data_IF_398843665851
#
_entry.id   IF_398843665851
#
_cell.length_a   1.000
_cell.length_b   1.000
_cell.length_c   1.000
_cell.angle_alpha   90.00
_cell.angle_beta   90.00
_cell.angle_gamma   90.00
#
_symmetry.space_group_name_H-M   'P 1'
#
loop_
_entity.id
_entity.type
_entity.pdbx_description
1 polymer ?
#
# COMPACT_ATOMS: atom_id res chain seq x y z
N UNK A 1 22.56 20.17 -3.32
CA UNK A 1 22.89 19.62 -4.33
C UNK A 1 22.28 20.71 -5.42
N UNK A 2 23.05 20.58 -7.18
CA UNK A 2 22.60 21.18 -8.07
C UNK A 2 21.74 21.23 -8.98
N UNK A 3 20.87 22.13 -9.67
CA UNK A 3 20.16 21.76 -10.49
C UNK A 3 20.10 20.53 -11.25
N UNK A 4 21.52 20.59 -12.67
CA UNK A 4 21.96 19.57 -12.90
C UNK A 4 21.79 18.14 -12.95
N UNK A 5 22.47 18.08 -11.16
CA UNK A 5 22.37 17.09 -11.02
C UNK A 5 21.00 16.38 -10.36
N UNK A 6 20.00 17.48 -9.99
CA UNK A 6 18.41 16.86 -9.80
C UNK A 6 17.73 16.50 -11.00
N UNK A 7 18.21 17.33 -12.42
CA UNK A 7 17.28 16.84 -13.21
C UNK A 7 18.08 15.31 -13.68
N UNK A 8 18.80 15.08 -13.82
CA UNK A 8 19.51 13.93 -13.93
C UNK A 8 18.95 12.87 -13.28
N UNK A 9 18.89 12.90 -12.15
CA UNK A 9 18.48 12.18 -11.06
C UNK A 9 16.74 11.96 -11.45
N UNK A 10 16.03 13.04 -11.93
CA UNK A 10 14.80 12.88 -12.57
C UNK A 10 14.53 11.72 -13.69
N UNK A 11 15.61 12.04 -14.75
CA UNK A 11 15.73 11.07 -16.01
C UNK A 11 15.80 9.94 -15.58
N UNK A 12 16.36 9.44 -14.33
CA UNK A 12 16.38 7.96 -14.04
C UNK A 12 15.09 7.72 -13.50
N UNK A 13 14.29 8.47 -12.35
CA UNK A 13 13.24 7.80 -11.43
C UNK A 13 12.57 8.20 -12.55
N UNK A 14 11.97 8.30 -13.63
CA UNK A 14 10.97 8.66 -14.99
C UNK A 14 11.36 7.38 -15.58
N UNK A 15 12.73 6.95 -15.69
CA UNK A 15 13.23 5.01 -16.44
C UNK A 15 12.55 4.12 -15.35
N UNK A 16 11.95 4.59 -14.12
CA UNK A 16 11.95 3.57 -13.58
C UNK A 16 12.86 3.36 -12.45
N UNK A 17 14.11 3.28 -12.14
CA UNK A 17 15.70 2.74 -11.68
C UNK A 17 15.86 3.42 -10.46
N UNK A 18 15.91 2.58 -9.87
CA UNK A 18 16.07 2.77 -8.58
C UNK A 18 17.37 3.66 -7.88
N UNK A 19 17.40 4.91 -7.50
CA UNK A 19 18.70 5.82 -7.83
C UNK A 19 18.98 5.78 -6.20
N UNK A 20 17.68 5.86 -5.06
CA UNK A 20 18.31 5.68 -3.77
C UNK A 20 18.79 4.76 -2.62
N UNK A 21 19.08 4.64 -1.37
CA UNK A 21 18.86 3.52 -0.27
C UNK A 21 17.06 3.29 -0.59
N UNK A 22 16.97 1.47 -0.74
CA UNK A 22 15.45 0.74 -0.79
C UNK A 22 14.72 1.24 0.29
N UNK A 23 13.30 1.90 0.22
CA UNK A 23 12.91 1.97 1.19
C UNK A 23 12.41 0.47 2.10
N UNK A 24 11.98 0.70 3.14
CA UNK A 24 11.96 -0.43 4.24
C UNK A 24 10.87 -1.25 3.35
N UNK A 25 10.49 -2.82 3.53
CA UNK A 25 9.69 -3.90 2.32
C UNK A 25 10.28 -3.54 0.91
N UNK A 26 11.36 -2.70 0.66
CA UNK A 26 12.27 -3.64 -0.40
C UNK A 26 13.33 -3.47 -0.35
N UNK A 27 13.99 -4.63 -1.11
CA UNK A 27 15.34 -4.96 -1.49
C UNK A 27 15.71 -4.45 -3.03
N UNK A 28 17.07 -4.25 -3.10
CA UNK A 28 17.46 -4.08 -4.40
C UNK A 28 17.78 -5.36 -5.15
N UNK A 29 17.46 -5.35 -6.62
CA UNK A 29 17.55 -6.53 -7.78
C UNK A 29 18.07 -5.67 -9.02
N UNK A 30 19.09 -6.29 -9.35
CA UNK A 30 20.37 -5.93 -10.17
C UNK A 30 19.58 -6.12 -11.33
N UNK A 31 20.11 -5.20 -12.36
CA UNK A 31 19.44 -5.34 -13.60
C UNK A 31 20.47 -6.11 -14.64
N UNK A 32 20.41 -7.02 -15.31
CA UNK A 32 21.38 -7.43 -16.49
C UNK A 32 21.63 -6.36 -17.27
N UNK A 33 23.15 -6.23 -18.06
CA UNK A 33 23.17 -5.42 -19.16
C UNK A 33 23.15 -3.86 -19.01
N UNK A 34 22.77 -3.07 -17.82
CA UNK A 34 21.83 -2.47 -17.40
C UNK A 34 22.89 -1.20 -16.77
N UNK A 35 23.74 -0.43 -16.86
CA UNK A 35 25.02 0.13 -16.10
C UNK A 35 25.03 1.38 -16.25
N UNK A 36 25.22 2.14 -15.11
CA UNK A 36 26.00 3.66 -14.99
C UNK A 36 26.93 4.20 -16.16
N UNK A 37 26.82 5.54 -16.70
CA UNK A 37 28.13 5.82 -17.23
C UNK A 37 29.81 5.35 -16.48
N UNK A 38 29.56 5.33 -15.16
CA UNK A 38 30.25 4.72 -14.54
C UNK A 38 30.31 3.51 -13.87
N UNK A 39 30.09 2.59 -14.73
CA UNK A 39 30.20 1.08 -15.01
C UNK A 39 29.43 0.22 -13.63
N UNK A 40 28.59 1.00 -12.82
CA UNK A 40 27.79 0.58 -11.73
C UNK A 40 26.18 0.03 -12.13
N UNK A 41 26.04 -1.31 -12.01
CA UNK A 41 24.74 -1.52 -12.28
C UNK A 41 23.77 -1.29 -11.54
N UNK A 42 22.77 -1.12 -12.69
CA UNK A 42 21.21 -0.27 -12.56
C UNK A 42 20.67 -1.41 -11.55
N UNK A 43 20.01 -0.94 -10.68
CA UNK A 43 19.11 -1.47 -9.84
C UNK A 43 17.27 -1.04 -9.96
N UNK A 44 16.64 -2.11 -9.58
CA UNK A 44 15.12 -2.23 -9.33
C UNK A 44 14.43 -2.69 -8.30
N UNK A 45 13.43 -2.57 -7.72
CA UNK A 45 13.25 -2.63 -6.14
C UNK A 45 12.38 -3.47 -6.53
N UNK A 46 12.61 -4.59 -5.06
CA UNK A 46 11.94 -5.84 -5.53
C UNK A 46 11.49 -6.15 -4.44
N UNK A 47 10.34 -6.60 -3.81
CA UNK A 47 9.92 -7.10 -2.41
C UNK A 47 11.06 -7.51 -1.39
N UNK A 48 11.07 -7.01 -0.30
CA UNK A 48 11.80 -7.78 0.76
C UNK A 48 10.80 -9.15 1.82
N UNK A 49 10.88 -10.28 1.44
CA UNK A 49 10.17 -11.26 2.15
C UNK A 49 9.36 -11.30 3.22
N UNK A 50 10.20 -10.65 4.36
CA UNK A 50 10.47 -10.65 5.63
C UNK A 50 9.45 -9.10 5.93
N UNK A 51 9.96 -7.78 5.14
CA UNK A 51 9.62 -6.85 5.37
C UNK A 51 8.62 -6.41 4.66
N UNK A 52 7.99 -6.47 3.52
CA UNK A 52 7.34 -6.17 2.64
C UNK A 52 5.36 -6.54 3.28
N UNK A 53 5.22 -7.52 3.98
CA UNK A 53 4.05 -7.67 4.75
C UNK A 53 3.97 -6.98 5.86
N UNK A 54 4.52 -6.69 6.27
CA UNK A 54 5.05 -5.40 7.73
C UNK A 54 4.55 -4.19 6.93
N UNK A 55 4.74 -3.62 5.78
CA UNK A 55 4.18 -2.21 5.57
C UNK A 55 2.53 -2.07 4.91
N UNK A 56 2.92 -3.71 4.53
CA UNK A 56 1.07 -3.78 3.87
C UNK A 56 0.08 -4.03 5.29
N UNK A 57 0.25 -4.09 6.69
CA UNK A 57 -0.12 -4.20 7.75
C UNK A 57 0.14 -2.89 8.14
N UNK A 58 0.88 -1.94 8.63
CA UNK A 58 1.10 -0.53 8.49
C UNK A 58 0.02 0.67 7.71
N UNK A 59 0.04 0.42 6.06
CA UNK A 59 -1.10 0.72 5.88
C UNK A 59 -2.71 0.29 5.99
N UNK A 60 -2.40 -0.82 5.89
CA UNK A 60 -4.23 -1.40 6.33
C UNK A 60 -4.25 -0.88 7.74
N UNK A 61 -3.65 -0.97 9.04
CA UNK A 61 -3.90 -0.91 10.14
C UNK A 61 -3.88 1.13 9.74
N UNK A 62 -3.83 1.97 9.65
CA UNK A 62 -3.73 2.82 9.39
C UNK A 62 -5.24 3.56 8.75
N UNK A 63 -5.15 3.31 7.33
CA UNK A 63 -6.41 3.49 6.81
C UNK A 63 -7.66 2.65 6.79
N UNK A 64 -7.42 1.47 6.97
CA UNK A 64 -8.48 0.60 7.58
C UNK A 64 -9.52 0.51 8.95
N UNK A 65 -8.64 1.01 9.76
CA UNK A 65 -8.94 0.33 11.36
C UNK A 65 -8.64 2.02 12.05
N UNK A 66 -7.64 2.88 10.97
CA UNK A 66 -7.91 4.19 11.86
C UNK A 66 -7.09 4.40 13.15
N UNK A 67 -5.87 3.40 13.09
CA UNK A 67 -4.78 3.26 14.13
C UNK A 67 -3.99 4.73 13.68
N UNK A 68 -3.35 5.81 15.19
CA UNK A 68 -2.71 6.52 15.12
C UNK A 68 -1.32 6.06 14.78
N UNK A 69 0.13 6.36 14.24
CA UNK A 69 1.16 6.53 14.44
C UNK A 69 1.74 6.31 15.47
N UNK A 70 1.09 6.63 16.51
CA UNK A 70 1.76 5.96 18.04
C UNK A 70 1.02 4.38 18.67
N UNK A 71 -0.03 4.27 17.98
CA UNK A 71 -0.74 3.50 18.17
C UNK A 71 0.20 2.16 17.52
N UNK A 72 -0.08 2.38 15.89
CA UNK A 72 0.82 1.52 15.03
C UNK A 72 2.47 1.22 14.92
N UNK A 73 3.35 2.15 16.17
CA UNK A 73 4.35 1.79 16.27
C UNK A 73 4.39 0.87 17.69
N UNK A 74 3.76 0.98 18.88
CA UNK A 74 3.23 0.63 19.55
C UNK A 74 2.90 -0.86 19.50
N UNK A 75 2.66 -1.78 18.34
CA UNK A 75 1.98 -2.86 18.04
C UNK A 75 2.58 -3.10 17.03
N UNK A 76 3.77 -2.67 16.59
CA UNK A 76 4.60 -3.03 16.30
C UNK A 76 5.97 -3.38 16.85
N UNK A 77 6.41 -2.76 18.18
CA UNK A 77 7.28 -3.06 18.95
C UNK A 77 6.69 -4.28 19.52
N UNK A 78 5.57 -4.94 20.07
CA UNK A 78 4.94 -5.58 20.61
C UNK A 78 5.65 -6.90 20.58
N UNK A 79 5.86 -6.90 18.98
CA UNK A 79 6.28 -8.53 18.40
C UNK A 79 7.50 -7.85 17.71
N UNK A 80 8.72 -7.36 17.54
CA UNK A 80 9.55 -7.18 17.06
C UNK A 80 10.19 -8.77 16.25
N UNK A 81 10.12 -9.60 16.15
CA UNK A 81 10.55 -10.30 15.68
C UNK A 81 9.48 -10.64 14.03
N UNK A 82 8.41 -10.49 14.38
CA UNK A 82 7.34 -10.95 13.48
C UNK A 82 7.49 -8.92 12.83
N UNK A 83 7.60 -7.77 13.35
CA UNK A 83 7.82 -6.70 12.99
C UNK A 83 9.25 -6.06 12.94
N UNK A 84 10.24 -7.17 12.08
CA UNK A 84 11.47 -6.29 12.67
C UNK A 84 11.63 -4.54 12.36
N UNK A 85 12.28 -4.13 13.41
CA UNK A 85 12.84 -2.56 13.34
C UNK A 85 13.06 -2.05 11.84
N UNK A 86 13.42 -1.03 11.25
CA UNK A 86 14.29 -0.28 10.22
C UNK A 86 15.84 -0.95 10.77
N UNK A 87 16.90 -0.65 9.79
CA UNK A 87 17.94 -0.59 10.06
C UNK A 87 18.93 -1.19 11.29
N UNK A 88 19.54 -1.07 12.00
CA UNK A 88 20.04 -1.14 13.35
C UNK A 88 19.03 -0.97 14.84
N UNK A 89 17.89 -0.53 14.38
CA UNK A 89 17.28 -0.02 15.24
C UNK A 89 16.71 -1.43 16.56
N UNK A 90 17.05 -1.46 17.57
CA UNK A 90 15.93 -2.40 18.74
C UNK A 90 14.41 -1.98 18.63
N UNK A 91 13.69 -0.99 18.39
CA UNK A 91 12.35 -0.62 18.21
C UNK A 91 12.09 0.43 17.00
N UNK A 92 11.00 0.42 16.73
CA UNK A 92 10.18 1.16 15.91
C UNK A 92 10.24 2.98 16.27
N UNK A 93 10.97 3.25 15.24
CA UNK A 93 11.15 4.87 15.35
C UNK A 93 9.64 5.31 15.15
N UNK A 94 8.47 6.36 15.54
CA UNK A 94 7.52 6.64 14.96
C UNK A 94 8.08 7.66 13.57
N UNK A 95 9.23 7.87 13.35
CA UNK A 95 9.68 8.73 12.15
C UNK A 95 9.85 7.53 11.10
N UNK A 96 9.74 6.36 11.44
CA UNK A 96 10.06 5.03 10.20
C UNK A 96 8.68 5.07 9.96
N UNK A 97 7.56 4.65 10.63
CA UNK A 97 6.33 4.82 10.41
C UNK A 97 5.81 6.14 9.76
N UNK A 98 6.08 6.76 10.29
CA UNK A 98 5.46 7.87 9.35
C UNK A 98 6.21 8.30 7.59
N UNK A 99 7.40 7.86 7.90
CA UNK A 99 7.99 7.51 6.21
C UNK A 99 7.65 6.11 5.48
N UNK A 100 7.03 5.47 6.13
CA UNK A 100 6.62 4.34 5.45
C UNK A 100 4.95 4.45 4.99
N UNK A 101 4.27 5.34 5.57
CA UNK A 101 2.83 5.69 5.14
C UNK A 101 2.48 7.14 4.07
N UNK A 102 4.12 8.12 4.56
CA UNK A 102 4.53 9.23 3.25
C UNK A 102 4.83 8.80 1.95
N UNK A 103 5.30 7.45 1.86
CA UNK A 103 6.63 6.88 0.59
C UNK A 103 5.66 6.17 -0.57
N UNK A 104 5.40 7.09 -1.56
CA UNK A 104 4.56 6.90 -2.81
C UNK A 104 5.37 5.58 -3.33
N UNK A 105 6.64 5.29 -2.72
CA UNK A 105 7.03 4.35 -3.59
C UNK A 105 6.16 3.08 -3.90
N UNK A 106 5.76 2.68 -2.41
CA UNK A 106 4.65 1.54 -2.35
C UNK A 106 3.66 1.37 -3.19
N UNK A 107 3.16 2.06 -4.20
CA UNK A 107 2.05 1.80 -5.19
C UNK A 107 2.97 1.68 -6.33
N UNK A 108 4.26 1.10 -6.56
CA UNK A 108 5.08 0.48 -7.60
C UNK A 108 5.55 1.57 -8.22
N UNK A 109 5.52 2.86 -8.38
CA UNK A 109 6.12 4.15 -9.01
C UNK A 109 7.32 4.63 -7.96
N UNK A 110 8.43 4.73 -9.28
CA UNK A 110 9.27 5.62 -8.65
C UNK A 110 9.21 7.01 -8.10
N UNK A 111 9.65 7.42 -7.03
CA UNK A 111 9.51 8.81 -7.19
C UNK A 111 11.00 9.67 -6.31
N UNK A 112 10.96 11.13 -6.72
CA UNK A 112 11.90 11.81 -5.55
C UNK A 112 11.03 13.46 -5.71
N UNK A 113 11.52 13.91 -4.84
CA UNK A 113 10.75 15.37 -4.91
C UNK A 113 9.85 15.32 -4.17
N UNK A 114 9.01 14.39 -3.74
CA UNK A 114 7.71 14.54 -3.34
C UNK A 114 7.57 15.14 -2.20
N UNK A 115 8.46 15.29 -1.15
CA UNK A 115 8.63 16.10 0.13
C UNK A 115 9.20 17.01 0.06
N UNK A 116 8.97 18.04 1.08
CA UNK A 116 9.73 18.79 0.95
C UNK A 116 11.05 18.49 2.44
N UNK A 117 11.65 18.97 2.97
CA UNK A 117 12.51 19.06 4.36
C UNK A 117 11.89 19.17 5.38
N UNK A 118 10.66 19.38 5.26
CA UNK A 118 9.36 19.29 6.88
C UNK A 118 9.06 18.19 6.65
N UNK A 119 8.89 17.30 5.81
CA UNK A 119 8.12 15.78 5.20
C UNK A 119 6.49 15.82 4.66
N UNK A 120 6.33 17.68 4.26
CA UNK A 120 5.00 18.12 3.70
C UNK A 120 5.17 17.45 1.90
N UNK A 121 3.80 16.92 1.55
CA UNK A 121 3.72 16.90 0.40
C UNK A 121 3.83 18.22 -0.58
N UNK A 122 4.85 18.36 -1.67
CA UNK A 122 5.19 18.97 -2.17
C UNK A 122 3.79 18.98 -3.27
N UNK A 123 3.55 20.42 -4.30
CA UNK A 123 2.71 20.23 -5.23
C UNK A 123 3.15 18.88 -6.33
N UNK A 124 2.32 18.73 -6.60
CA UNK A 124 2.71 16.88 -7.82
C UNK A 124 3.15 17.54 -9.06
N UNK A 125 2.90 18.86 -10.08
CA UNK A 125 4.07 19.07 -10.89
C UNK A 125 5.56 19.17 -10.54
N UNK A 126 6.08 19.22 -8.76
CA UNK A 126 7.35 19.03 -8.91
C UNK A 126 7.66 17.89 -8.38
N UNK A 127 7.25 16.65 -8.68
CA UNK A 127 7.24 15.45 -8.22
C UNK A 127 8.08 14.89 -9.85
N UNK A 128 9.16 13.86 -9.60
CA UNK A 128 9.60 13.44 -10.52
C UNK A 128 9.13 12.23 -10.19
N UNK A 129 8.40 11.50 -11.15
CA UNK A 129 7.32 10.09 -11.08
C UNK A 129 7.93 9.12 -12.40
N UNK A 130 8.11 7.64 -12.03
CA UNK A 130 7.97 6.96 -13.11
C UNK A 130 7.02 7.09 -14.36
N UNK A 131 7.55 6.89 -15.25
CA UNK A 131 6.14 6.72 -16.44
C UNK A 131 5.25 5.59 -16.45
N UNK A 132 5.92 4.45 -15.93
CA UNK A 132 5.23 2.87 -15.44
C UNK A 132 5.45 2.88 -14.09
N UNK A 133 4.32 1.69 -13.46
CA UNK A 133 4.89 1.19 -12.18
C UNK A 133 6.18 0.41 -13.23
N UNK A 134 7.47 0.67 -12.20
CA UNK A 134 8.67 0.23 -11.63
C UNK A 134 8.77 -1.27 -11.33
N UNK A 135 8.00 -1.32 -9.98
CA UNK A 135 8.51 -2.76 -9.51
C UNK A 135 7.07 -2.83 -9.11
N UNK A 136 7.04 -4.34 -8.03
CA UNK A 136 5.70 -4.54 -7.82
C UNK A 136 5.20 -3.85 -6.39
N UNK A 137 4.15 -3.46 -7.10
CA UNK A 137 3.44 -2.63 -5.59
C UNK A 137 3.42 -3.50 -4.32
N UNK A 138 3.37 -2.93 -3.14
CA UNK A 138 2.80 -3.14 -1.87
C UNK A 138 1.98 -2.94 -1.66
N UNK A 139 1.25 -1.56 -2.46
CA UNK A 139 0.03 -0.78 -1.43
C UNK A 139 -0.68 -0.54 -2.62
N UNK A 140 -1.85 -0.33 -2.76
CA UNK A 140 -2.84 0.03 -3.97
C UNK A 140 -2.60 1.89 -3.77
N UNK A 141 -3.00 2.15 -4.95
CA UNK A 141 -3.04 3.69 -4.84
C UNK A 141 -4.35 4.37 -4.19
N UNK A 142 -5.13 3.68 -3.88
CA UNK A 142 -6.61 4.02 -2.26
C UNK A 142 -6.16 3.79 -1.27
N UNK A 143 -5.42 2.93 -1.17
CA UNK A 143 -4.91 2.13 0.02
C UNK A 143 -3.96 3.48 0.66
N UNK A 144 -3.18 4.07 -0.23
CA UNK A 144 -1.92 5.09 -0.01
C UNK A 144 -2.83 6.27 0.73
N UNK A 145 -3.47 6.60 -0.28
CA UNK A 145 -4.38 7.96 0.29
C UNK A 145 -5.47 7.91 1.23
N UNK A 146 -6.17 6.51 1.51
CA UNK A 146 -6.49 6.58 2.42
C UNK A 146 -6.17 6.62 4.06
N UNK A 147 -5.04 6.46 3.99
CA UNK A 147 -3.91 5.91 5.13
C UNK A 147 -2.85 7.50 5.70
N UNK A 148 -3.38 8.71 4.19
CA UNK A 148 -3.20 9.81 5.20
C UNK A 148 -4.02 10.70 5.58
N UNK A 149 -5.94 10.29 5.23
CA UNK A 149 -6.48 10.46 6.22
C UNK A 149 -7.94 10.00 6.23
N UNK A 150 -7.24 9.24 7.57
CA UNK A 150 -8.15 7.88 8.28
C UNK A 150 -9.21 8.22 8.57
N UNK A 151 -9.28 9.33 9.03
CA UNK A 151 -10.48 10.04 9.80
C UNK A 151 -11.71 10.50 9.54
N UNK A 152 -11.21 10.58 7.94
CA UNK A 152 -12.72 10.40 6.76
C UNK A 152 -13.39 9.01 6.33
N UNK A 153 -12.86 8.04 6.99
CA UNK A 153 -12.64 6.61 6.21
C UNK A 153 -13.55 6.06 6.90
N UNK A 154 -13.17 6.08 8.20
CA UNK A 154 -13.87 5.54 9.55
C UNK A 154 -15.81 6.37 9.25
N UNK A 155 -16.06 7.07 8.86
CA UNK A 155 -17.30 7.43 8.35
C UNK A 155 -18.05 6.31 7.67
N UNK A 156 -17.69 5.93 6.38
CA UNK A 156 -18.08 5.21 5.73
C UNK A 156 -17.88 4.05 4.97
N UNK A 157 -17.90 2.61 5.98
CA UNK A 157 -17.92 1.38 5.28
C UNK A 157 -19.15 0.98 4.27
N UNK A 158 -19.63 0.97 3.93
CA UNK A 158 -20.78 1.15 3.11
C UNK A 158 -21.43 -0.31 3.38
N UNK A 159 -22.38 -0.97 4.10
CA UNK A 159 -22.91 -2.01 4.23
C UNK A 159 -22.97 -2.79 3.37
N UNK A 160 -22.83 -2.71 1.83
CA UNK A 160 -23.41 -3.44 1.12
C UNK A 160 -22.33 -4.10 0.20
N UNK A 161 -21.17 -4.09 0.65
CA UNK A 161 -20.11 -4.74 0.08
C UNK A 161 -19.82 -6.11 1.11
N UNK A 162 -20.63 -6.22 2.11
CA UNK A 162 -21.01 -7.73 2.58
C UNK A 162 -21.74 -8.47 2.09
N UNK A 163 -22.77 -8.41 1.48
CA UNK A 163 -23.51 -9.01 0.71
C UNK A 163 -23.15 -9.56 -0.78
N UNK A 164 -22.29 -10.39 -1.17
CA UNK A 164 -22.13 -11.21 -2.19
C UNK A 164 -21.74 -12.54 -2.00
N UNK A 165 -22.13 -13.79 -1.11
CA UNK A 165 -21.37 -15.30 -0.91
C UNK A 165 -22.40 -15.77 -0.49
N UNK A 166 -23.88 -15.69 -0.41
CA UNK A 166 -25.01 -17.35 -0.44
C UNK A 166 -26.06 -16.43 -1.56
N UNK A 167 -26.05 -17.26 -2.76
CA UNK A 167 -27.59 -17.35 -3.16
C UNK A 167 -27.29 -18.83 -4.47
N UNK A 168 -27.80 -19.96 -4.40
CA UNK A 168 -27.65 -20.51 -4.94
C UNK A 168 -27.77 -21.69 -4.94
N UNK A 169 -28.99 -22.42 -4.67
CA UNK A 169 -29.27 -24.42 -4.56
C UNK A 169 -29.67 -24.67 -3.47
N UNK A 170 -30.82 -24.73 -3.40
CA UNK A 170 -31.85 -25.59 -2.36
C UNK A 170 -32.94 -25.85 -3.04
N UNK A 171 -33.78 -27.23 -2.96
CA UNK A 171 -34.56 -27.34 -4.20
C UNK A 171 -35.97 -27.13 -3.05
N UNK A 172 -37.02 -26.53 -4.75
CA UNK A 172 -38.32 -26.46 -4.49
C UNK A 172 -39.06 -27.56 -4.37
N UNK A 173 -39.53 -28.11 -3.07
CA UNK A 173 -40.73 -29.15 -3.06
C UNK A 173 -41.69 -28.73 -1.60
N UNK A 174 -43.04 -28.39 -2.02
CA UNK A 174 -43.81 -28.83 -0.81
C UNK A 174 -44.68 -27.32 -0.12
N UNK A 175 -45.76 -27.46 -0.63
CA UNK A 175 -46.86 -27.44 0.08
C UNK A 175 -48.21 -27.17 -1.00
N UNK A 176 -48.89 -28.47 -0.69
CA UNK A 176 -49.89 -28.59 -0.29
C UNK A 176 -51.40 -27.33 0.13
N UNK A 177 -51.93 -27.02 -0.88
CA UNK A 177 -53.05 -26.36 0.28
C UNK A 177 -54.76 -27.51 -0.47
N UNK A 178 -55.19 -27.49 0.81
CA UNK A 178 -56.64 -28.60 0.18
C UNK A 178 -57.74 -26.97 0.37
N UNK A 179 -58.17 -27.76 -1.03
CA UNK A 179 -59.48 -27.13 -1.17
C UNK A 179 -60.59 -27.65 -0.74
N UNK A 180 -61.52 -27.50 0.23
CA UNK A 180 -62.16 -28.41 0.74
C UNK A 180 -63.74 -28.50 -0.01
N UNK A 181 -63.93 -28.57 0.31
CA UNK A 181 -65.02 -29.76 -0.65
C UNK A 181 -66.70 -29.38 0.32
N UNK A 182 -67.24 -28.88 -0.55
CA UNK A 182 -68.99 -29.11 0.42
C UNK A 182 -70.24 -28.07 -0.36
N UNK A 183 -71.38 -28.66 -0.64
CA UNK A 183 -72.57 -28.21 -1.58
C UNK A 183 -72.77 -28.75 -3.06
N UNK A 184 -73.13 -29.84 -2.95
CA UNK A 184 -74.89 -29.65 -3.36
C UNK A 184 -75.61 -28.75 -4.34
N UNK A 185 -76.28 -29.91 -5.54
CA UNK A 185 -77.90 -28.96 -6.11
C UNK A 185 -77.22 -28.86 -7.51
N UNK A 186 -77.46 -29.32 -8.41
CA UNK A 186 -78.61 -30.20 -8.69
C UNK A 186 -78.64 -31.11 -10.16
#
# INVERSE_FOLDING_TARGET
>A
MTRRSAEAIAVLIRAGWNVHHPPYGYTTMTVGGAHSRRGTPRTRLTPDPRRAPVVQNIFYWRAVTGLSVEHITARLDADPDRYPPPGIHTAWPPAAVIAVLTNIKYTGYQATGARDEHGAFRPVEQWALSDQPAHRALITPALFWAAQDPVTSVRQIPHHLVRDGHRGGGPTTENADAGCSRRELT
#
